data_IF_101478526097
#
_entry.id   IF_101478526097
#
_cell.length_a   1.000
_cell.length_b   1.000
_cell.length_c   1.000
_cell.angle_alpha   90.00
_cell.angle_beta   90.00
_cell.angle_gamma   90.00
#
_symmetry.space_group_name_H-M   'P 1'
#
loop_
_entity.id
_entity.type
_entity.pdbx_description
1 polymer ?
#
# COMPACT_ATOMS: atom_id res chain seq x y z
N UNK A 1 -1.09 -40.29 -23.15
CA UNK A 1 -1.31 -39.20 -23.28
C UNK A 1 -1.68 -38.84 -24.99
N UNK A 2 -2.33 -38.21 -25.54
CA UNK A 2 -2.43 -38.05 -27.00
C UNK A 2 -1.69 -36.68 -26.89
N UNK A 3 -0.96 -36.24 -28.08
CA UNK A 3 -0.24 -35.42 -28.29
C UNK A 3 -1.52 -33.99 -28.90
N UNK A 4 -0.48 -32.67 -28.17
CA UNK A 4 -1.40 -32.18 -29.06
C UNK A 4 -1.07 -31.83 -30.32
N UNK A 5 -2.13 -31.07 -31.47
CA UNK A 5 -2.00 -30.75 -32.20
C UNK A 5 -1.55 -29.46 -32.57
N UNK A 6 -0.64 -29.25 -33.71
CA UNK A 6 0.40 -27.86 -33.81
C UNK A 6 -0.73 -26.50 -33.97
N UNK A 7 -2.06 -26.44 -33.64
CA UNK A 7 -2.91 -25.90 -33.46
C UNK A 7 -3.13 -25.53 -32.07
N UNK A 8 -3.39 -26.50 -31.46
CA UNK A 8 -3.52 -26.23 -30.37
C UNK A 8 -2.70 -25.61 -29.05
N UNK A 9 -1.18 -26.69 -29.74
CA UNK A 9 0.24 -26.26 -29.05
C UNK A 9 0.17 -24.67 -28.82
N UNK A 10 -0.35 -24.29 -30.58
CA UNK A 10 0.24 -22.54 -30.60
C UNK A 10 -0.53 -21.96 -30.04
N UNK A 11 -2.11 -21.97 -29.82
CA UNK A 11 -2.70 -21.88 -28.50
C UNK A 11 -2.30 -21.59 -27.36
N UNK A 12 -1.62 -22.70 -27.13
CA UNK A 12 -1.10 -22.85 -25.34
C UNK A 12 -0.16 -21.87 -25.15
N UNK A 13 0.99 -22.14 -26.70
CA UNK A 13 2.11 -21.31 -26.56
C UNK A 13 1.99 -19.89 -26.28
N UNK A 14 0.62 -19.35 -27.12
CA UNK A 14 0.38 -18.18 -26.94
C UNK A 14 -0.46 -17.33 -25.88
N UNK A 15 -0.64 -18.38 -25.12
CA UNK A 15 -1.50 -18.19 -23.91
C UNK A 15 -0.82 -17.97 -23.03
N UNK A 16 0.32 -18.58 -22.99
CA UNK A 16 1.44 -18.72 -22.05
C UNK A 16 2.20 -17.15 -22.14
N UNK A 17 2.41 -16.97 -23.27
CA UNK A 17 2.67 -15.56 -23.37
C UNK A 17 2.08 -14.25 -22.94
N UNK A 18 0.88 -14.65 -23.21
CA UNK A 18 -0.08 -13.19 -22.87
C UNK A 18 -0.48 -13.40 -21.60
N UNK A 19 -0.51 -14.71 -20.72
CA UNK A 19 -0.66 -14.57 -19.43
C UNK A 19 0.66 -14.41 -18.76
N UNK A 20 1.71 -14.59 -18.91
CA UNK A 20 3.18 -14.16 -18.50
C UNK A 20 3.36 -12.36 -18.13
N UNK A 21 2.74 -12.21 -19.67
CA UNK A 21 2.97 -10.86 -19.25
C UNK A 21 1.61 -9.95 -18.73
N UNK A 22 0.67 -10.23 -18.69
CA UNK A 22 -0.52 -10.27 -17.89
C UNK A 22 0.07 -10.72 -16.37
N UNK A 23 0.38 -11.37 -15.77
CA UNK A 23 0.91 -11.21 -14.17
C UNK A 23 1.73 -10.36 -13.80
N UNK A 24 2.90 -10.18 -14.99
CA UNK A 24 4.13 -9.05 -14.57
C UNK A 24 3.42 -8.17 -15.26
N UNK A 25 2.22 -7.43 -15.32
CA UNK A 25 2.18 -6.26 -15.13
C UNK A 25 1.21 -6.10 -14.10
N UNK A 26 0.34 -7.32 -13.52
CA UNK A 26 -0.55 -6.90 -11.66
C UNK A 26 0.36 -6.86 -11.22
N UNK A 27 1.88 -7.70 -11.10
CA UNK A 27 2.41 -7.35 -10.13
C UNK A 27 3.39 -6.27 -10.19
N UNK A 28 3.44 -5.73 -11.29
CA UNK A 28 4.15 -4.01 -11.01
C UNK A 28 2.97 -2.96 -10.79
N UNK A 29 1.55 -3.35 -11.10
CA UNK A 29 0.59 -2.75 -10.92
C UNK A 29 0.21 -2.88 -8.93
N UNK A 30 0.28 -3.94 -8.68
CA UNK A 30 0.38 -4.18 -6.77
C UNK A 30 1.71 -3.55 -6.47
N UNK A 31 3.05 -3.31 -6.82
CA UNK A 31 4.13 -2.56 -6.26
C UNK A 31 3.77 -1.41 -6.37
N UNK A 32 3.06 -0.62 -7.30
CA UNK A 32 2.71 0.76 -7.55
C UNK A 32 1.75 1.11 -6.77
N UNK A 33 0.82 0.36 -6.44
CA UNK A 33 -0.32 0.44 -5.57
C UNK A 33 0.42 0.83 -3.88
N UNK A 34 1.17 -0.54 -3.85
CA UNK A 34 1.87 -0.40 -2.48
C UNK A 34 2.72 0.89 -2.26
N UNK A 35 3.49 1.69 -3.04
CA UNK A 35 4.08 2.36 -2.76
C UNK A 35 3.20 3.42 -2.37
N UNK A 36 2.17 4.01 -3.07
CA UNK A 36 1.11 4.79 -3.07
C UNK A 36 0.59 5.10 -1.59
N UNK A 37 0.33 3.89 -1.03
CA UNK A 37 -0.39 3.60 0.00
C UNK A 37 0.87 3.80 1.14
N UNK A 38 1.94 3.17 1.34
CA UNK A 38 2.60 3.39 1.92
C UNK A 38 3.28 5.22 2.31
N UNK A 39 3.18 5.99 0.79
CA UNK A 39 3.72 7.62 1.11
C UNK A 39 2.20 7.99 1.61
N UNK A 40 1.03 7.36 1.27
CA UNK A 40 -0.25 8.49 2.27
C UNK A 40 -0.33 8.22 3.33
N UNK A 41 0.05 7.04 4.04
CA UNK A 41 0.60 6.76 5.22
C UNK A 41 1.22 7.00 6.02
N UNK A 42 2.54 7.53 5.25
CA UNK A 42 3.91 8.51 5.68
C UNK A 42 3.01 9.95 6.08
N UNK A 43 2.44 9.92 4.83
CA UNK A 43 1.76 11.91 5.24
C UNK A 43 1.10 11.89 5.97
N UNK A 44 -0.11 11.20 6.18
CA UNK A 44 -0.98 11.09 7.50
C UNK A 44 -0.39 11.10 8.86
N UNK A 45 0.55 10.03 9.04
CA UNK A 45 1.75 9.86 10.16
C UNK A 45 2.15 11.24 10.45
N UNK A 46 2.65 11.83 9.96
CA UNK A 46 3.46 13.22 9.81
C UNK A 46 2.00 14.37 10.09
N UNK A 47 1.42 14.38 9.57
CA UNK A 47 0.09 15.08 10.06
C UNK A 47 -0.72 15.17 10.98
N UNK A 48 -0.63 13.94 11.88
CA UNK A 48 -0.79 13.09 12.90
C UNK A 48 -0.12 14.04 14.00
N UNK A 49 1.53 13.54 13.82
CA UNK A 49 2.28 13.95 14.87
C UNK A 49 2.13 15.45 15.44
N UNK A 50 2.37 15.68 13.53
CA UNK A 50 1.77 17.84 13.88
C UNK A 50 0.61 18.38 14.47
N UNK A 51 -0.32 17.16 14.58
CA UNK A 51 -1.76 17.87 14.77
C UNK A 51 -1.31 17.57 16.74
N UNK A 52 -0.74 16.55 16.85
CA UNK A 52 -0.25 16.07 18.88
C UNK A 52 0.50 17.23 18.81
N UNK A 53 1.46 17.56 18.59
CA UNK A 53 2.05 18.59 18.75
C UNK A 53 1.53 19.86 18.97
N UNK A 54 0.78 20.34 18.01
CA UNK A 54 -0.66 21.77 18.25
C UNK A 54 -1.35 21.23 19.83
N UNK A 55 -1.67 20.13 19.92
CA UNK A 55 -2.90 19.88 21.21
C UNK A 55 -2.27 19.70 22.17
N UNK A 56 -0.62 19.06 22.17
CA UNK A 56 0.00 19.44 23.77
C UNK A 56 0.11 20.39 23.81
N UNK A 57 0.64 21.39 22.55
CA UNK A 57 0.96 22.92 23.23
C UNK A 57 -0.15 23.62 24.15
N UNK A 58 -1.59 23.23 22.99
CA UNK A 58 -2.50 23.82 23.66
C UNK A 58 -2.70 23.53 25.31
N UNK A 59 -2.59 22.42 25.57
CA UNK A 59 -3.10 21.81 26.68
C UNK A 59 -1.90 22.70 28.01
N UNK A 60 -0.88 23.02 27.65
CA UNK A 60 0.49 23.14 28.37
C UNK A 60 -0.28 24.70 28.44
N UNK A 61 -0.86 25.55 27.81
CA UNK A 61 -1.07 26.92 27.68
C UNK A 61 -2.51 27.14 28.68
N UNK A 62 -3.38 26.51 28.15
CA UNK A 62 -4.19 26.01 29.29
C UNK A 62 -4.61 25.50 30.53
N UNK A 63 -3.47 25.12 30.81
CA UNK A 63 -3.15 24.77 32.18
C UNK A 63 -3.48 23.15 32.62
N UNK A 64 -4.09 22.39 31.39
CA UNK A 64 -4.87 20.91 31.77
C UNK A 64 -3.54 19.75 30.87
N UNK A 65 -3.91 18.98 31.56
CA UNK A 65 -3.36 17.40 31.24
C UNK A 65 -3.60 17.02 29.53
N UNK A 66 -2.46 16.51 28.98
CA UNK A 66 -2.92 16.12 28.17
C UNK A 66 -3.11 14.66 28.03
N UNK A 67 -4.92 14.76 27.76
CA UNK A 67 -5.20 13.11 27.73
C UNK A 67 -4.93 12.08 26.56
N UNK A 68 -4.11 13.06 25.60
CA UNK A 68 -4.32 12.04 24.18
C UNK A 68 -2.28 11.09 24.39
N UNK A 69 -1.77 11.98 25.52
CA UNK A 69 -0.56 11.39 25.72
C UNK A 69 -0.30 10.31 25.99
N UNK A 70 -1.74 10.18 27.18
CA UNK A 70 -1.89 8.13 27.88
C UNK A 70 -1.89 7.02 26.80
N UNK A 71 -2.82 7.65 25.45
CA UNK A 71 -2.71 6.78 24.37
C UNK A 71 -2.04 6.03 23.55
N UNK A 72 -0.68 7.03 23.32
CA UNK A 72 0.41 7.51 22.22
C UNK A 72 1.35 6.79 22.48
N UNK A 73 1.33 6.11 23.62
CA UNK A 73 2.75 5.21 24.01
C UNK A 73 2.56 4.11 23.27
N UNK A 74 1.55 3.59 22.73
CA UNK A 74 1.37 2.20 22.46
C UNK A 74 1.98 2.40 21.28
#
# INVERSE_FOLDING_TARGET
>A
MPALTDQQRAFYEESLRITKQEIVDLENQIQEELQRVKQRIADLQAAQKAARLMYDAACQRLGIPNDLEEGSGE
#
